data_IF_050698713040
#
_entry.id   IF_050698713040
#
_cell.length_a   1.000
_cell.length_b   1.000
_cell.length_c   1.000
_cell.angle_alpha   90.00
_cell.angle_beta   90.00
_cell.angle_gamma   90.00
#
_symmetry.space_group_name_H-M   'P 1'
#
loop_
_entity.id
_entity.type
_entity.pdbx_description
1 polymer ?
#
# COMPACT_ATOMS: atom_id res chain seq x y z
N UNK A 1 9.50 -13.64 10.51
CA UNK A 1 8.14 -13.64 9.42
C UNK A 1 7.32 -13.39 10.25
N UNK A 2 6.44 -12.38 9.74
CA UNK A 2 5.31 -11.50 10.27
C UNK A 2 4.06 -12.23 8.80
N UNK A 3 2.75 -12.31 9.71
CA UNK A 3 2.10 -12.41 8.28
C UNK A 3 0.98 -11.15 8.52
N UNK A 4 0.38 -11.03 7.15
CA UNK A 4 -0.96 -10.03 7.32
C UNK A 4 -1.78 -10.33 7.27
N UNK A 5 -2.42 -9.73 8.32
CA UNK A 5 -3.94 -10.26 8.47
C UNK A 5 -5.18 -8.71 7.72
N UNK A 6 -5.87 -9.01 7.74
CA UNK A 6 -6.81 -8.20 7.37
C UNK A 6 -8.20 -9.38 7.69
N UNK A 7 -9.39 -7.87 8.82
CA UNK A 7 -10.20 -8.05 9.39
C UNK A 7 -11.44 -7.20 9.13
N UNK A 8 -12.32 -6.93 8.80
CA UNK A 8 -13.60 -5.74 8.97
C UNK A 8 -13.99 -6.10 10.03
N UNK A 9 -14.20 -4.58 10.25
CA UNK A 9 -15.22 -4.41 11.95
C UNK A 9 -16.47 -3.59 11.18
N UNK A 10 -17.74 -3.20 12.21
CA UNK A 10 -18.57 -3.17 11.76
C UNK A 10 -18.36 -1.99 12.34
N UNK A 11 -17.88 -1.16 13.17
CA UNK A 11 -17.88 0.19 13.52
C UNK A 11 -16.64 0.84 14.43
N UNK A 12 -16.62 1.57 14.50
CA UNK A 12 -15.41 2.20 15.15
C UNK A 12 -15.43 1.88 16.96
N UNK A 13 -16.02 1.63 17.61
CA UNK A 13 -16.11 0.82 18.91
C UNK A 13 -15.61 -0.37 19.05
N UNK A 14 -15.84 -1.06 18.02
CA UNK A 14 -15.40 -2.44 17.84
C UNK A 14 -14.04 -2.91 17.55
N UNK A 15 -13.50 -1.58 16.91
CA UNK A 15 -12.17 -1.72 16.12
C UNK A 15 -11.25 -0.79 17.24
N UNK A 16 -11.82 0.01 18.03
CA UNK A 16 -10.80 0.62 20.00
C UNK A 16 -10.76 -0.98 20.18
N UNK A 17 -11.86 -1.75 20.53
CA UNK A 17 -12.02 -3.08 21.48
C UNK A 17 -10.99 -3.46 20.46
N UNK A 18 -10.83 -4.08 19.79
CA UNK A 18 -10.18 -4.90 19.16
C UNK A 18 -8.37 -4.57 19.10
N UNK A 19 -7.96 -3.27 18.94
CA UNK A 19 -6.81 -2.25 19.05
C UNK A 19 -6.46 -2.80 20.53
N UNK A 20 -7.25 -2.65 21.50
CA UNK A 20 -6.48 -2.60 23.16
C UNK A 20 -6.35 -4.18 23.24
N UNK A 21 -7.46 -4.88 22.84
CA UNK A 21 -6.92 -6.34 23.40
C UNK A 21 -5.76 -7.00 22.18
N UNK A 22 -5.21 -6.71 20.90
CA UNK A 22 -4.09 -6.80 20.04
C UNK A 22 -2.80 -5.72 20.69
N UNK A 23 -3.30 -4.56 21.69
CA UNK A 23 -2.21 -3.96 22.41
C UNK A 23 -1.57 -5.16 24.15
N UNK A 24 -2.92 -5.51 24.03
CA UNK A 24 -2.83 -6.52 25.25
C UNK A 24 -2.02 -7.83 25.07
N UNK A 25 -2.19 -8.40 23.69
CA UNK A 25 -1.77 -9.51 23.46
C UNK A 25 -0.52 -9.51 22.70
N UNK A 26 0.77 -8.34 23.27
CA UNK A 26 1.78 -7.86 22.92
C UNK A 26 1.89 -7.56 21.25
N UNK A 27 1.04 -7.21 20.79
CA UNK A 27 0.97 -6.76 19.19
C UNK A 27 1.28 -5.31 19.48
N UNK A 28 2.42 -4.71 19.40
CA UNK A 28 2.41 -3.46 19.44
C UNK A 28 1.28 -2.78 18.40
N UNK A 29 1.04 -1.28 18.65
CA UNK A 29 0.32 -0.39 17.58
C UNK A 29 1.36 -0.06 16.26
N UNK A 30 2.20 -0.35 15.89
CA UNK A 30 2.93 0.13 14.79
C UNK A 30 2.62 -0.98 14.06
N UNK A 31 2.30 -2.34 14.48
CA UNK A 31 1.78 -3.43 13.27
C UNK A 31 0.54 -3.59 13.69
N UNK A 32 -0.33 -2.48 13.46
CA UNK A 32 -1.71 -2.70 13.92
C UNK A 32 -2.15 -1.71 12.84
N UNK A 33 -2.98 -1.42 11.63
CA UNK A 33 -3.60 0.00 11.10
C UNK A 33 -5.21 -0.62 11.00
N UNK A 34 -5.86 0.73 10.75
CA UNK A 34 -7.02 0.87 10.47
C UNK A 34 -6.87 1.37 9.18
N UNK A 35 -7.33 1.35 7.81
CA UNK A 35 -8.61 2.35 7.08
C UNK A 35 -10.42 1.83 6.78
N UNK A 36 -10.73 3.51 7.07
CA UNK A 36 -11.78 3.07 6.81
C UNK A 36 -12.73 4.07 5.66
N UNK A 37 -13.31 3.85 4.96
CA UNK A 37 -13.86 4.45 3.65
C UNK A 37 -14.07 6.27 3.61
N UNK A 38 -15.38 6.68 4.96
CA UNK A 38 -15.99 7.82 4.38
C UNK A 38 -16.00 8.56 5.90
N UNK A 39 -15.59 7.41 6.77
CA UNK A 39 -15.26 7.86 8.21
C UNK A 39 -14.22 8.27 8.54
N UNK A 40 -13.90 9.42 9.41
CA UNK A 40 -12.61 9.87 9.67
C UNK A 40 -12.57 9.03 10.99
N UNK A 41 -11.27 7.89 10.69
CA UNK A 41 -10.82 7.56 12.43
C UNK A 41 -10.45 8.91 13.36
N UNK A 42 -10.85 8.06 14.81
CA UNK A 42 -10.32 8.48 15.90
C UNK A 42 -8.65 9.37 15.89
N UNK A 43 -8.09 9.89 16.46
CA UNK A 43 -6.64 10.47 16.33
C UNK A 43 -5.95 9.42 16.99
N UNK A 44 -6.91 8.13 18.46
CA UNK A 44 -5.98 7.37 18.81
C UNK A 44 -5.58 6.27 17.96
N UNK A 45 -6.70 5.82 16.84
CA UNK A 45 -6.45 5.02 15.95
C UNK A 45 -5.04 4.87 15.00
N UNK A 46 -4.20 4.01 14.98
CA UNK A 46 -3.30 4.09 13.87
C UNK A 46 -4.10 4.18 12.52
N UNK A 47 -4.11 4.84 11.53
CA UNK A 47 -4.41 5.30 10.31
C UNK A 47 -3.14 4.17 9.79
N UNK A 48 -3.64 3.74 8.54
CA UNK A 48 -3.27 3.23 7.49
C UNK A 48 -2.26 4.31 6.38
N UNK A 49 -0.83 3.90 6.10
CA UNK A 49 -0.33 5.28 5.85
C UNK A 49 -0.43 4.84 4.43
N UNK A 50 -0.55 6.67 3.72
CA UNK A 50 -0.88 6.76 2.12
C UNK A 50 -0.57 5.98 1.55
N UNK A 51 0.86 5.37 1.61
CA UNK A 51 2.05 4.56 0.63
C UNK A 51 0.68 3.66 0.66
N UNK A 52 0.37 2.89 1.77
CA UNK A 52 -0.10 1.50 1.29
C UNK A 52 -1.70 1.55 0.99
N UNK A 53 -2.25 2.75 0.53
CA UNK A 53 -3.52 3.17 -0.09
C UNK A 53 -3.23 3.43 -1.29
N UNK A 54 -2.01 3.37 -1.97
CA UNK A 54 -1.95 4.49 -3.66
C UNK A 54 -0.97 3.78 -3.63
N UNK A 55 -1.07 3.19 -5.43
CA UNK A 55 -0.04 2.90 -6.10
C UNK A 55 1.32 3.09 -6.46
N UNK A 56 1.45 4.22 -6.22
CA UNK A 56 2.88 5.12 -6.26
C UNK A 56 3.85 4.51 -7.04
N UNK A 57 4.16 3.31 -6.02
CA UNK A 57 5.33 2.40 -6.84
C UNK A 57 4.85 1.63 -7.94
N UNK A 58 3.89 1.27 -8.44
CA UNK A 58 4.02 0.33 -9.52
C UNK A 58 3.79 1.81 -10.64
N UNK A 59 2.76 2.47 -10.54
CA UNK A 59 2.86 4.12 -11.06
C UNK A 59 3.90 4.68 -11.51
N UNK A 60 5.02 4.82 -10.60
CA UNK A 60 6.37 5.05 -10.62
C UNK A 60 7.15 4.20 -11.49
N UNK A 61 7.28 3.07 -11.62
CA UNK A 61 8.02 1.62 -12.40
C UNK A 61 7.68 1.96 -13.78
N UNK A 62 6.00 2.56 -13.93
CA UNK A 62 5.62 2.64 -15.25
C UNK A 62 6.23 3.76 -15.64
N UNK A 63 6.03 4.68 -15.36
CA UNK A 63 6.55 5.93 -15.63
C UNK A 63 7.89 6.07 -16.09
N UNK A 64 8.32 5.45 -15.22
CA UNK A 64 9.76 5.26 -15.26
C UNK A 64 10.49 4.66 -16.72
N UNK A 65 10.24 3.70 -17.15
CA UNK A 65 9.94 2.92 -18.35
C UNK A 65 9.86 4.04 -19.39
N UNK A 66 8.54 4.63 -19.74
CA UNK A 66 7.74 5.24 -20.79
C UNK A 66 8.59 6.81 -20.50
N UNK A 67 9.57 7.20 -19.50
CA UNK A 67 10.18 8.04 -19.81
C UNK A 67 11.66 7.69 -20.13
N UNK A 68 11.90 6.66 -19.99
CA UNK A 68 13.10 6.18 -20.47
C UNK A 68 13.07 6.15 -22.20
N UNK A 69 11.87 5.55 -22.68
CA UNK A 69 11.95 5.50 -23.98
C UNK A 69 11.69 7.30 -24.63
N UNK A 70 11.13 7.79 -24.25
CA UNK A 70 11.08 9.36 -24.45
C UNK A 70 11.93 10.20 -24.06
N UNK A 71 13.18 9.63 -23.33
CA UNK A 71 14.25 10.40 -23.18
C UNK A 71 15.47 9.94 -24.79
N UNK A 72 15.08 8.42 -24.72
CA UNK A 72 16.01 7.73 -25.66
C UNK A 72 15.64 8.69 -27.31
N UNK A 73 14.40 8.48 -27.33
CA UNK A 73 13.73 9.00 -28.52
C UNK A 73 14.40 11.02 -28.96
N UNK A 74 14.05 11.30 -27.26
CA UNK A 74 14.88 12.81 -27.50
C UNK A 74 15.94 13.12 -28.12
N UNK A 75 17.31 12.31 -27.09
CA UNK A 75 18.33 12.42 -27.16
C UNK A 75 18.91 12.36 -28.49
N UNK A 76 18.35 11.04 -29.44
CA UNK A 76 18.73 10.95 -30.97
C UNK A 76 18.38 11.94 -31.58
N UNK A 77 17.13 12.29 -31.13
CA UNK A 77 16.23 13.84 -31.97
C UNK A 77 17.54 14.65 -31.86
N UNK A 78 17.94 15.13 -30.95
CA UNK A 78 19.13 16.08 -30.38
C UNK A 78 20.49 15.91 -31.03
N UNK A 79 20.89 14.63 -31.36
CA UNK A 79 21.89 14.21 -31.81
C UNK A 79 21.64 14.64 -33.94
N UNK A 80 20.91 14.35 -34.28
CA UNK A 80 20.42 14.40 -35.43
C UNK A 80 20.29 15.79 -36.07
N UNK A 81 19.38 16.85 -35.06
CA UNK A 81 19.31 18.14 -35.26
C UNK A 81 20.27 19.43 -34.59
N UNK A 82 21.28 18.75 -33.93
CA UNK A 82 22.14 19.83 -33.69
C UNK A 82 23.49 19.31 -32.77
N UNK A 83 24.00 18.13 -33.77
CA UNK A 83 25.28 17.36 -33.47
C UNK A 83 25.89 17.45 -32.66
N UNK A 84 24.97 16.77 -31.70
CA UNK A 84 25.43 16.55 -30.29
C UNK A 84 26.23 14.95 -30.44
N UNK A 85 27.09 15.20 -28.99
CA UNK A 85 27.77 13.59 -28.65
C UNK A 85 26.79 12.56 -28.37
N UNK A 86 27.28 11.55 -28.50
CA UNK A 86 26.38 9.99 -28.34
C UNK A 86 25.83 10.22 -26.81
N UNK A 87 27.14 10.98 -26.02
CA UNK A 87 26.74 10.77 -24.45
C UNK A 87 25.15 11.73 -23.99
N UNK A 88 24.55 12.22 -24.76
CA UNK A 88 23.44 13.30 -25.14
C UNK A 88 22.22 12.40 -25.09
N UNK A 89 22.36 11.13 -25.33
CA UNK A 89 20.65 9.57 -25.42
C UNK A 89 21.32 9.60 -23.83
N UNK A 90 22.28 9.14 -23.00
CA UNK A 90 22.42 8.47 -22.02
C UNK A 90 21.84 9.64 -20.74
N UNK A 91 22.41 11.00 -20.87
CA UNK A 91 21.59 12.05 -20.34
C UNK A 91 20.45 12.32 -20.39
N UNK A 92 19.89 12.29 -21.32
CA UNK A 92 18.37 12.40 -21.83
C UNK A 92 17.52 11.09 -21.43
N UNK A 93 18.06 10.12 -21.38
CA UNK A 93 17.00 9.13 -21.12
C UNK A 93 17.16 9.29 -19.62
N UNK A 94 18.07 9.45 -18.42
CA UNK A 94 18.46 9.60 -17.25
C UNK A 94 17.42 10.93 -16.49
N UNK A 95 17.51 11.98 -17.03
CA UNK A 95 16.40 12.90 -16.93
C UNK A 95 15.03 12.32 -17.06
N UNK A 96 14.95 11.54 -18.30
CA UNK A 96 13.24 10.62 -18.85
C UNK A 96 12.76 9.66 -17.54
N UNK A 97 13.95 8.84 -17.28
CA UNK A 97 13.52 8.13 -16.47
C UNK A 97 13.08 9.17 -15.21
N UNK A 98 13.37 9.87 -13.70
CA UNK A 98 13.73 10.42 -13.08
C UNK A 98 12.08 11.53 -13.41
N UNK A 99 11.78 11.78 -14.44
CA UNK A 99 11.17 12.91 -14.94
C UNK A 99 9.70 11.94 -14.56
N UNK A 100 9.76 10.86 -15.64
CA UNK A 100 8.75 9.76 -15.78
C UNK A 100 7.98 8.89 -14.52
N UNK A 101 9.39 8.85 -13.53
CA UNK A 101 9.01 8.02 -12.29
C UNK A 101 8.03 9.26 -11.14
N UNK A 102 8.84 10.46 -11.43
CA UNK A 102 8.17 11.38 -10.73
C UNK A 102 6.70 11.86 -11.33
N UNK A 103 6.60 11.60 -12.92
CA UNK A 103 4.87 12.61 -13.17
C UNK A 103 4.24 11.54 -12.94
N UNK A 104 4.71 10.32 -13.20
CA UNK A 104 3.19 8.60 -13.24
C UNK A 104 3.16 8.72 -11.55
N UNK A 105 4.28 8.94 -10.45
CA UNK A 105 3.84 8.78 -9.16
C UNK A 105 2.73 9.73 -8.82
N UNK A 106 2.92 11.14 -8.98
CA UNK A 106 1.79 11.94 -8.61
C UNK A 106 0.44 11.95 -9.10
N UNK A 107 0.32 10.94 -10.66
CA UNK A 107 -0.82 10.49 -11.26
C UNK A 107 -1.42 9.17 -10.64
N UNK A 108 -0.67 8.66 -10.06
CA UNK A 108 -0.96 6.97 -9.03
C UNK A 108 -1.19 7.66 -7.83
N UNK A 109 -0.61 8.67 -7.04
CA UNK A 109 -0.86 9.33 -5.46
C UNK A 109 -2.80 8.96 -5.59
N UNK A 110 -3.49 9.50 -6.64
CA UNK A 110 -4.29 10.15 -6.27
C UNK A 110 -5.10 8.28 -7.07
N UNK A 111 -4.75 7.65 -7.08
CA UNK A 111 -5.30 5.85 -7.88
C UNK A 111 -5.14 5.06 -6.17
N UNK A 112 -6.35 4.59 -5.82
CA UNK A 112 -6.86 3.23 -4.51
C UNK A 112 -5.36 2.27 -5.27
N UNK A 113 -4.61 1.80 -4.35
CA UNK A 113 -4.24 0.84 -4.53
C UNK A 113 -4.80 -0.71 -4.80
N UNK A 114 -4.54 -1.35 -5.98
CA UNK A 114 -4.79 -1.99 -6.96
C UNK A 114 -5.21 -3.56 -5.75
N UNK A 115 -4.75 -3.58 -5.12
CA UNK A 115 -4.62 -4.65 -3.78
C UNK A 115 -6.05 -4.92 -2.81
N UNK A 116 -6.20 -3.20 -2.76
CA UNK A 116 -6.90 -3.02 -1.67
C UNK A 116 -8.47 -2.84 -2.35
N UNK A 117 -8.44 -2.98 -3.56
CA UNK A 117 -9.64 -2.59 -4.54
C UNK A 117 -10.50 -3.51 -4.19
N UNK A 118 -10.65 -4.63 -3.70
CA UNK A 118 -11.16 -5.82 -3.63
C UNK A 118 -12.12 -5.16 -1.65
N UNK A 119 -11.38 -4.78 -1.32
CA UNK A 119 -11.97 -4.04 0.26
C UNK A 119 -12.50 -2.65 0.09
N UNK A 120 -12.39 -2.20 -0.79
CA UNK A 120 -13.18 -0.83 -1.00
C UNK A 120 -14.87 -1.19 -0.79
N UNK A 121 -15.78 -2.12 -1.60
CA UNK A 121 -16.94 -1.77 -0.93
C UNK A 121 -17.45 -2.08 0.20
N UNK A 122 -16.89 -2.78 0.90
CA UNK A 122 -16.89 -3.22 2.74
C UNK A 122 -16.46 -1.70 3.31
N UNK A 123 -15.57 -0.72 2.75
CA UNK A 123 -15.56 0.53 3.76
C UNK A 123 -16.43 1.39 3.22
N UNK A 124 -17.12 1.70 1.75
CA UNK A 124 -17.76 2.47 1.52
C UNK A 124 -19.24 2.13 2.38
N UNK A 125 -19.70 0.86 2.62
CA UNK A 125 -20.67 0.26 3.70
C UNK A 125 -20.60 0.70 4.83
N UNK A 126 -19.47 1.39 5.13
CA UNK A 126 -19.30 2.04 6.42
C UNK A 126 -18.27 1.16 7.49
N UNK A 127 -17.58 0.06 6.98
CA UNK A 127 -17.12 -0.74 7.66
C UNK A 127 -15.82 -0.47 7.77
N UNK A 128 -15.04 -0.64 9.06
CA UNK A 128 -13.42 -0.46 8.91
C UNK A 128 -12.49 -1.58 8.89
N UNK A 129 -11.39 -1.33 7.90
CA UNK A 129 -10.27 -2.99 7.86
C UNK A 129 -9.53 -2.99 8.74
N UNK A 130 -9.36 -3.56 9.20
CA UNK A 130 -8.03 -3.59 9.78
C UNK A 130 -6.70 -4.49 9.68
N UNK A 131 -5.89 -3.96 9.54
CA UNK A 131 -4.61 -4.52 9.23
C UNK A 131 -3.47 -5.00 10.08
N UNK A 132 -3.16 -6.08 10.38
CA UNK A 132 -2.27 -6.48 11.23
C UNK A 132 -1.32 -7.33 11.09
N UNK A 133 0.13 -7.14 11.47
CA UNK A 133 1.26 -7.51 11.35
C UNK A 133 1.34 -8.54 12.17
N UNK A 134 1.64 -9.78 12.49
CA UNK A 134 1.16 -10.82 13.49
C UNK A 134 2.52 -11.79 13.13
N UNK A 135 3.36 -11.96 14.48
CA UNK A 135 4.56 -12.81 14.07
C UNK A 135 4.00 -14.16 13.80
N UNK A 136 4.58 -14.90 12.84
CA UNK A 136 3.93 -16.39 12.22
C UNK A 136 3.60 -17.56 13.43
N UNK A 137 4.42 -17.27 14.33
CA UNK A 137 4.68 -18.15 15.85
C UNK A 137 3.04 -18.14 16.47
N UNK A 138 2.52 -17.03 15.69
CA UNK A 138 1.38 -16.37 17.10
C UNK A 138 0.38 -15.98 16.39
N UNK A 139 0.19 -16.25 15.04
CA UNK A 139 -0.57 -15.97 13.74
C UNK A 139 -2.19 -16.94 14.31
N UNK A 140 -2.18 -18.60 15.23
CA UNK A 140 -2.66 -19.12 15.90
C UNK A 140 -3.52 -18.47 17.07
N UNK A 141 -2.82 -18.31 18.12
CA UNK A 141 -3.38 -17.86 19.24
C UNK A 141 -3.84 -16.55 18.61
N UNK A 142 -3.07 -15.57 18.12
CA UNK A 142 -4.56 -14.16 17.80
C UNK A 142 -5.82 -14.85 16.93
N UNK A 143 -5.55 -15.52 16.21
CA UNK A 143 -6.92 -16.08 15.29
C UNK A 143 -8.01 -16.32 16.12
N UNK A 144 -7.62 -17.23 17.17
CA UNK A 144 -8.67 -18.06 17.53
C UNK A 144 -9.26 -16.60 19.19
N UNK A 145 -8.26 -15.68 19.71
CA UNK A 145 -8.24 -14.55 20.82
C UNK A 145 -9.35 -13.86 19.90
N UNK A 146 -8.90 -13.46 18.48
CA UNK A 146 -9.86 -12.17 17.95
C UNK A 146 -11.43 -13.10 17.59
N UNK A 147 -11.60 -14.29 17.29
CA UNK A 147 -12.58 -15.31 17.17
C UNK A 147 -13.32 -15.43 18.26
N UNK A 148 -13.13 -15.99 19.15
CA UNK A 148 -13.03 -15.59 20.48
C UNK A 148 -14.11 -14.37 21.04
N UNK A 149 -13.38 -13.22 21.38
CA UNK A 149 -13.82 -11.80 21.22
C UNK A 149 -14.32 -11.11 21.13
N UNK A 150 -14.15 -11.07 19.43
CA UNK A 150 -14.90 -9.83 18.31
C UNK A 150 -15.76 -11.38 17.39
N UNK A 151 -16.37 -11.78 18.24
CA UNK A 151 -17.45 -12.62 16.63
C UNK A 151 -17.74 -11.87 16.16
N UNK A 152 -18.21 -10.45 15.93
CA UNK A 152 -18.61 -9.37 14.84
C UNK A 152 -17.43 -9.30 13.62
N UNK A 153 -16.35 -9.86 13.89
CA UNK A 153 -15.19 -9.52 12.85
C UNK A 153 -15.60 -10.58 11.84
N UNK A 154 -15.17 -9.91 10.11
CA UNK A 154 -15.07 -10.39 9.57
C UNK A 154 -13.65 -11.05 9.10
N UNK A 155 -13.29 -12.42 8.82
CA UNK A 155 -12.29 -12.35 8.00
C UNK A 155 -11.87 -11.56 6.31
N UNK A 156 -11.11 -10.80 6.15
CA UNK A 156 -10.96 -10.52 4.81
C UNK A 156 -9.71 -10.99 4.15
N UNK A 157 -8.92 -12.09 4.48
CA UNK A 157 -7.96 -12.81 3.91
C UNK A 157 -6.35 -12.20 4.62
N UNK A 158 -5.70 -13.21 4.00
CA UNK A 158 -4.30 -13.15 4.05
C UNK A 158 -3.55 -12.89 3.22
N UNK A 159 -2.99 -11.37 3.20
CA UNK A 159 -1.94 -11.45 2.05
C UNK A 159 -1.12 -12.30 2.02
N UNK A 160 -1.17 -13.35 0.53
CA UNK A 160 -0.34 -13.92 0.01
C UNK A 160 1.48 -13.71 0.57
N UNK A 161 2.05 -14.67 0.72
CA UNK A 161 3.66 -14.26 1.08
C UNK A 161 4.40 -14.80 0.12
N UNK A 162 4.44 -13.25 -0.86
CA UNK A 162 5.40 -13.53 -1.77
C UNK A 162 6.61 -13.54 -1.15
N UNK A 163 7.14 -14.66 -1.58
CA UNK A 163 8.59 -14.96 -0.93
C UNK A 163 9.53 -14.06 -1.11
N UNK A 164 10.29 -13.42 -0.80
CA UNK A 164 11.06 -12.61 -0.44
C UNK A 164 12.30 -12.81 -1.61
N UNK A 165 12.68 -13.89 -2.25
CA UNK A 165 13.11 -14.14 -2.71
C UNK A 165 13.33 -14.79 -4.38
N UNK A 166 13.56 -14.39 -5.22
CA UNK A 166 13.16 -14.79 -6.83
C UNK A 166 13.35 -16.61 -7.12
#
# INVERSE_FOLDING_TARGET
>A
MRHRLYYFLPDIESARRTLDDMLLHRIEQRHVRFMSGNTPLPPDMPEASFLLKTDVLHGAAAGMVVGALLGIAFGALLIVYYDLGEATVLVTTFIGIIFGGWASSMVAAAVPNTQLKAFYPALENGKILMIADVPARRVEEIENMLAERHPEMKFGGEEPHIPVFP
#
